data_IF_793095120463
#
_entry.id   IF_793095120463
#
_cell.length_a   1.000
_cell.length_b   1.000
_cell.length_c   1.000
_cell.angle_alpha   90.00
_cell.angle_beta   90.00
_cell.angle_gamma   90.00
#
_symmetry.space_group_name_H-M   'P 1'
#
loop_
_entity.id
_entity.type
_entity.pdbx_description
1 polymer ?
#
# COMPACT_ATOMS: atom_id res chain seq x y z
N UNK A 1 10.48 -28.35 -51.24
CA UNK A 1 10.56 -28.20 -50.02
C UNK A 1 9.03 -28.28 -49.06
N UNK A 2 9.37 -29.11 -47.94
CA UNK A 2 8.21 -29.40 -47.17
C UNK A 2 8.13 -29.10 -45.87
N UNK A 3 7.14 -28.25 -45.15
CA UNK A 3 7.15 -27.73 -44.38
C UNK A 3 6.83 -28.77 -42.86
N UNK A 4 7.48 -29.16 -42.14
CA UNK A 4 6.69 -29.78 -40.38
C UNK A 4 5.26 -29.52 -40.13
N UNK A 5 4.66 -30.50 -40.34
CA UNK A 5 3.08 -30.42 -39.64
C UNK A 5 4.14 -30.43 -37.60
N UNK A 6 3.27 -29.50 -36.51
CA UNK A 6 3.56 -29.17 -34.90
C UNK A 6 2.07 -30.21 -35.13
N UNK A 7 2.23 -31.21 -34.25
CA UNK A 7 0.97 -32.22 -33.93
C UNK A 7 1.06 -30.94 -32.45
N UNK A 8 -0.30 -30.61 -32.05
CA UNK A 8 -0.34 -30.29 -30.37
C UNK A 8 -1.07 -31.04 -29.72
N UNK A 9 -0.49 -31.63 -28.49
CA UNK A 9 -0.92 -32.57 -27.68
C UNK A 9 -2.38 -31.99 -26.95
N UNK A 10 -3.62 -32.42 -26.89
CA UNK A 10 -4.63 -31.83 -26.29
C UNK A 10 -4.98 -32.70 -24.68
N UNK A 11 -4.50 -32.03 -23.56
CA UNK A 11 -4.35 -32.68 -22.53
C UNK A 11 -6.27 -33.01 -22.23
N UNK A 12 -6.59 -33.80 -22.21
CA UNK A 12 -8.29 -33.95 -21.97
C UNK A 12 -8.62 -34.10 -20.29
N UNK A 13 -8.77 -32.92 -19.42
CA UNK A 13 -8.99 -33.20 -18.06
C UNK A 13 -10.89 -33.44 -18.31
N UNK A 14 -11.14 -34.49 -17.81
CA UNK A 14 -12.53 -34.80 -17.25
C UNK A 14 -12.41 -33.90 -15.97
N UNK A 15 -14.08 -33.32 -16.38
CA UNK A 15 -14.66 -33.06 -15.11
C UNK A 15 -15.05 -33.85 -13.82
N UNK A 16 -14.74 -33.85 -13.08
CA UNK A 16 -15.67 -34.31 -11.86
C UNK A 16 -16.34 -33.11 -10.89
N UNK A 17 -17.84 -33.67 -11.23
CA UNK A 17 -19.08 -33.76 -11.04
C UNK A 17 -18.90 -32.74 -9.59
N UNK A 18 -19.84 -31.46 -9.21
CA UNK A 18 -20.83 -30.92 -9.03
C UNK A 18 -21.48 -31.83 -8.27
N UNK A 19 -21.82 -31.20 -6.83
CA UNK A 19 -23.24 -30.96 -5.94
C UNK A 19 -22.35 -30.47 -4.31
N UNK A 20 -21.95 -28.74 -4.68
CA UNK A 20 -21.75 -28.13 -3.45
C UNK A 20 -21.73 -26.87 -3.45
N UNK A 21 -22.41 -26.31 -4.56
CA UNK A 21 -21.95 -25.20 -5.02
C UNK A 21 -23.35 -24.14 -5.35
N UNK A 22 -24.91 -24.76 -4.80
CA UNK A 22 -25.87 -23.70 -5.52
C UNK A 22 -26.23 -22.89 -3.99
N UNK A 23 -25.88 -23.23 -2.63
CA UNK A 23 -26.58 -22.80 -1.19
C UNK A 23 -25.85 -21.52 -1.18
N UNK A 24 -24.35 -21.32 -1.27
CA UNK A 24 -23.88 -20.52 -0.82
C UNK A 24 -23.89 -18.77 -1.41
N UNK A 25 -24.33 -19.32 -3.35
CA UNK A 25 -24.65 -18.05 -3.93
C UNK A 25 -25.80 -16.88 -4.01
N UNK A 26 -26.69 -18.32 -3.21
CA UNK A 26 -28.20 -17.07 -2.82
C UNK A 26 -27.97 -16.10 -1.66
N UNK A 27 -27.00 -16.35 -0.45
CA UNK A 27 -26.82 -15.22 0.61
C UNK A 27 -25.91 -13.99 0.30
N UNK A 28 -25.37 -14.33 -0.81
CA UNK A 28 -24.51 -12.99 -1.51
C UNK A 28 -25.79 -11.96 -2.25
N UNK A 29 -26.36 -11.92 -2.47
CA UNK A 29 -27.39 -11.17 -2.97
C UNK A 29 -28.49 -9.85 -1.96
N UNK A 30 -28.00 -10.11 -1.08
CA UNK A 30 -29.03 -9.48 -0.51
C UNK A 30 -28.28 -8.09 0.08
N UNK A 31 -27.06 -7.39 -0.50
CA UNK A 31 -26.93 -6.14 -0.55
C UNK A 31 -27.77 -5.69 -0.46
N UNK A 32 -28.96 -5.43 0.22
CA UNK A 32 -30.15 -4.31 -0.26
C UNK A 32 -29.08 -2.87 -0.49
N UNK A 33 -29.25 -2.45 -1.39
CA UNK A 33 -29.10 -1.16 -2.10
C UNK A 33 -28.96 -0.42 -0.74
N UNK A 34 -28.39 0.18 0.29
CA UNK A 34 -28.40 0.81 1.44
C UNK A 34 -28.54 2.26 0.64
N UNK A 35 -29.58 2.60 0.62
CA UNK A 35 -29.73 4.52 -0.10
C UNK A 35 -28.99 4.90 0.50
N UNK A 36 -27.98 5.61 0.12
CA UNK A 36 -26.49 5.40 0.79
C UNK A 36 -27.10 7.57 1.58
N UNK A 37 -27.20 7.52 2.43
CA UNK A 37 -27.66 9.05 2.76
C UNK A 37 -26.69 10.06 2.45
N UNK A 38 -26.99 10.95 1.76
CA UNK A 38 -25.92 12.16 1.49
C UNK A 38 -25.15 12.28 3.37
N UNK A 39 -23.78 12.41 2.95
CA UNK A 39 -23.05 13.21 4.28
C UNK A 39 -23.60 14.49 4.47
N UNK A 40 -24.11 14.22 6.22
CA UNK A 40 -24.52 16.35 6.39
C UNK A 40 -23.68 16.98 5.70
N UNK A 41 -21.84 17.17 5.49
CA UNK A 41 -21.49 18.10 5.26
C UNK A 41 -21.44 18.47 3.83
N UNK A 42 -22.13 17.43 2.73
CA UNK A 42 -21.83 17.26 1.19
C UNK A 42 -23.20 18.63 1.08
N UNK A 43 -22.78 19.52 0.02
CA UNK A 43 -24.43 19.98 -0.56
C UNK A 43 -24.52 19.77 -1.57
N UNK A 44 -24.39 18.46 -2.34
CA UNK A 44 -24.35 17.56 -3.46
C UNK A 44 -24.09 15.56 -3.39
N UNK A 45 -25.05 15.00 -3.94
CA UNK A 45 -24.63 13.95 -3.80
C UNK A 45 -25.59 13.40 -5.24
N UNK A 46 -24.37 12.03 -5.14
CA UNK A 46 -25.05 11.24 -6.70
C UNK A 46 -26.42 10.88 -6.01
N UNK A 47 -27.61 10.67 -7.10
CA UNK A 47 -28.95 10.08 -7.31
C UNK A 47 -29.03 8.58 -7.58
N UNK A 48 -28.11 8.49 -8.28
CA UNK A 48 -28.06 7.17 -8.81
C UNK A 48 -27.07 5.99 -8.08
N UNK A 49 -27.87 4.83 -7.73
CA UNK A 49 -27.21 4.25 -6.78
C UNK A 49 -26.33 3.22 -7.99
N UNK A 50 -24.79 3.41 -7.37
CA UNK A 50 -24.02 2.56 -8.43
C UNK A 50 -23.60 1.40 -7.94
N UNK A 51 -23.58 0.82 -10.02
CA UNK A 51 -23.66 -0.83 -9.92
C UNK A 51 -22.08 -1.64 -9.16
N UNK A 52 -22.24 -2.58 -8.98
CA UNK A 52 -21.07 -3.10 -8.50
C UNK A 52 -19.99 -3.72 -9.44
N UNK A 53 -20.51 -3.33 -10.88
CA UNK A 53 -19.53 -2.93 -12.22
C UNK A 53 -18.75 -1.93 -11.82
N UNK A 54 -19.62 -0.77 -11.60
CA UNK A 54 -18.73 0.46 -11.52
C UNK A 54 -17.85 1.02 -10.47
N UNK A 55 -18.14 0.59 -8.95
CA UNK A 55 -17.22 0.11 -8.39
C UNK A 55 -16.17 -0.97 -8.81
N UNK A 56 -16.04 -1.89 -9.38
CA UNK A 56 -15.04 -2.69 -9.80
C UNK A 56 -13.90 -2.02 -10.85
N UNK A 57 -14.38 -0.59 -11.74
CA UNK A 57 -14.14 0.22 -12.51
C UNK A 57 -13.32 1.12 -11.61
N UNK A 58 -14.24 1.36 -10.66
CA UNK A 58 -13.42 2.59 -9.81
C UNK A 58 -11.96 2.05 -8.90
N UNK A 59 -12.28 0.38 -8.57
CA UNK A 59 -11.17 0.15 -7.84
C UNK A 59 -9.91 -0.06 -8.88
N UNK A 60 -9.72 -0.28 -9.94
CA UNK A 60 -8.81 -0.52 -10.54
C UNK A 60 -8.00 1.10 -10.81
N UNK A 61 -8.99 2.59 -10.72
CA UNK A 61 -8.67 3.29 -11.17
C UNK A 61 -8.16 4.22 -9.77
N UNK A 62 -7.71 3.29 -8.88
CA UNK A 62 -7.71 3.86 -7.57
C UNK A 62 -6.07 4.48 -7.60
N UNK A 63 -5.43 3.64 -8.11
CA UNK A 63 -3.96 4.29 -7.67
C UNK A 63 -3.66 5.22 -8.77
N UNK A 64 -4.34 5.75 -10.12
CA UNK A 64 -4.00 6.72 -10.53
C UNK A 64 -4.53 7.92 -10.01
N UNK A 65 -6.22 7.83 -9.55
CA UNK A 65 -6.84 8.82 -9.02
C UNK A 65 -6.39 9.03 -7.98
N UNK A 66 -5.56 8.27 -6.93
CA UNK A 66 -5.40 8.86 -5.77
C UNK A 66 -3.76 9.76 -6.03
N UNK A 67 -2.98 9.22 -7.01
CA UNK A 67 -2.00 10.83 -7.48
C UNK A 67 -2.21 11.50 -8.01
N UNK A 68 -3.40 11.65 -8.84
CA UNK A 68 -4.56 12.88 -9.37
C UNK A 68 -4.51 13.70 -8.11
N UNK A 69 -5.21 13.35 -7.22
CA UNK A 69 -5.70 13.99 -6.10
C UNK A 69 -4.28 14.21 -5.24
N UNK A 70 -3.79 13.89 -5.22
CA UNK A 70 -2.41 14.26 -4.58
C UNK A 70 -1.57 15.45 -5.05
N UNK A 71 -1.68 15.82 -6.31
CA UNK A 71 -1.63 17.15 -6.70
C UNK A 71 -1.97 18.24 -7.01
N UNK A 72 -3.65 17.75 -6.25
CA UNK A 72 -4.54 18.81 -6.21
C UNK A 72 -5.08 18.98 -4.48
N UNK A 73 -4.29 18.26 -3.58
CA UNK A 73 -4.70 18.60 -2.50
C UNK A 73 -4.38 20.25 -2.20
N UNK A 74 -5.25 20.83 -1.24
CA UNK A 74 -5.14 22.30 -0.76
C UNK A 74 -3.91 22.65 -0.16
N UNK A 75 -3.42 23.92 -0.96
CA UNK A 75 -2.36 24.62 -0.69
C UNK A 75 -2.45 25.24 1.25
N UNK A 76 -2.67 24.24 1.95
CA UNK A 76 -1.82 24.28 3.37
C UNK A 76 -0.70 23.61 3.49
N UNK A 77 0.24 24.75 4.29
CA UNK A 77 1.35 24.85 4.76
C UNK A 77 2.06 23.41 5.40
N UNK A 78 0.37 22.54 5.83
CA UNK A 78 0.86 20.84 6.64
C UNK A 78 0.81 20.12 5.28
N UNK A 79 0.62 20.39 4.63
CA UNK A 79 0.31 19.65 3.31
C UNK A 79 1.63 19.95 2.42
N UNK A 80 2.16 21.09 2.25
CA UNK A 80 3.24 21.56 0.93
C UNK A 80 4.55 22.32 1.74
N UNK A 81 5.69 21.88 1.82
CA UNK A 81 6.56 22.88 2.26
C UNK A 81 7.05 24.10 1.89
N UNK A 82 6.30 24.86 1.87
CA UNK A 82 5.67 26.69 1.59
C UNK A 82 6.92 27.57 2.59
N UNK A 83 7.64 28.36 2.30
CA UNK A 83 8.46 29.38 3.12
C UNK A 83 7.67 30.21 3.54
N UNK A 84 6.51 30.85 3.55
CA UNK A 84 5.65 32.21 3.94
C UNK A 84 4.69 31.72 4.25
N UNK A 85 4.22 31.32 5.56
CA UNK A 85 2.66 30.73 6.34
C UNK A 85 2.81 31.49 7.80
N UNK A 86 1.44 31.80 7.84
CA UNK A 86 1.10 32.15 9.14
C UNK A 86 1.26 31.55 10.27
N UNK A 87 1.20 31.90 11.19
CA UNK A 87 1.35 31.35 12.34
C UNK A 87 0.05 31.29 13.43
N UNK A 88 -0.78 31.74 13.35
CA UNK A 88 -2.43 31.51 13.98
C UNK A 88 -3.09 30.91 13.08
N UNK A 89 -3.65 29.63 13.54
CA UNK A 89 -4.78 28.86 12.73
C UNK A 89 -5.77 29.56 11.89
N UNK A 90 -5.88 29.54 10.64
CA UNK A 90 -6.78 29.95 9.55
C UNK A 90 -7.48 28.83 9.46
N UNK A 91 -8.97 29.57 9.73
CA UNK A 91 -10.32 28.50 9.06
C UNK A 91 -9.99 28.30 6.90
N UNK A 92 -10.13 27.96 6.63
CA UNK A 92 -10.21 27.59 5.38
C UNK A 92 -11.58 26.91 4.67
N UNK A 93 -11.92 27.72 3.87
CA UNK A 93 -13.23 26.81 3.19
C UNK A 93 -12.45 25.77 1.98
N UNK A 94 -12.64 24.62 2.14
CA UNK A 94 -12.38 24.19 0.84
C UNK A 94 -12.57 22.69 0.54
N UNK A 95 -12.87 22.37 -0.52
CA UNK A 95 -13.77 21.55 -1.43
C UNK A 95 -13.53 20.18 -0.95
N UNK A 96 -14.74 19.67 -0.32
CA UNK A 96 -14.74 18.18 0.28
C UNK A 96 -15.92 17.11 -0.79
N UNK A 97 -14.30 16.32 -1.33
CA UNK A 97 -15.20 15.05 -1.96
C UNK A 97 -15.01 13.41 -1.08
N UNK A 98 -16.13 12.77 -1.09
CA UNK A 98 -16.36 11.60 -1.50
C UNK A 98 -16.44 10.55 -2.31
N UNK A 99 -15.38 9.40 -2.18
CA UNK A 99 -15.48 8.22 -3.35
C UNK A 99 -16.32 7.56 -3.37
N UNK A 100 -16.72 6.26 -4.13
CA UNK A 100 -17.96 5.34 -3.81
C UNK A 100 -16.93 4.53 -2.82
N UNK A 101 -16.04 4.54 -2.60
CA UNK A 101 -15.18 3.51 -1.71
C UNK A 101 -15.26 4.17 -0.25
N UNK A 102 -16.04 5.36 0.26
CA UNK A 102 -16.72 5.98 1.03
C UNK A 102 -15.72 6.94 1.77
N UNK A 103 -14.32 6.75 0.76
CA UNK A 103 -13.26 7.55 1.43
C UNK A 103 -13.27 9.17 0.99
N UNK A 104 -12.74 10.08 1.85
CA UNK A 104 -13.07 11.13 1.91
C UNK A 104 -12.07 12.15 1.57
N UNK A 105 -11.92 13.07 0.83
CA UNK A 105 -10.80 13.90 0.13
C UNK A 105 -10.81 15.42 0.28
N UNK A 106 -10.31 16.29 0.06
CA UNK A 106 -10.18 17.68 0.68
C UNK A 106 -9.02 18.18 -0.97
N UNK A 107 -9.77 19.02 -1.97
CA UNK A 107 -9.19 19.27 -3.19
C UNK A 107 -9.16 21.27 -3.12
N UNK A 108 -8.15 21.76 -3.50
CA UNK A 108 -8.33 23.23 -4.12
C UNK A 108 -9.41 23.60 -4.83
N UNK A 109 -9.68 23.03 -6.04
CA UNK A 109 -10.58 23.02 -6.97
C UNK A 109 -11.52 22.23 -7.84
N UNK A 110 -12.78 22.27 -7.85
CA UNK A 110 -14.08 21.64 -7.88
C UNK A 110 -14.62 21.70 -9.71
N UNK A 111 -14.13 20.97 -10.54
CA UNK A 111 -14.74 20.93 -11.67
C UNK A 111 -15.60 19.65 -11.96
N UNK A 112 -16.82 19.82 -11.85
CA UNK A 112 -17.81 18.36 -11.51
C UNK A 112 -18.47 18.60 -12.93
N UNK A 113 -18.31 17.20 -13.70
CA UNK A 113 -18.97 17.27 -15.01
C UNK A 113 -20.67 16.42 -14.36
N UNK A 114 -21.90 16.70 -14.64
CA UNK A 114 -23.05 16.03 -13.78
C UNK A 114 -23.75 15.48 -14.94
N UNK A 115 -22.96 14.07 -15.44
CA UNK A 115 -23.41 13.10 -16.70
C UNK A 115 -23.01 12.03 -16.69
N UNK A 116 -24.30 10.90 -16.26
CA UNK A 116 -25.08 10.35 -15.63
C UNK A 116 -24.24 10.22 -14.30
N UNK A 117 -22.93 9.86 -14.19
CA UNK A 117 -22.45 9.63 -12.53
C UNK A 117 -21.46 11.03 -12.83
N UNK A 118 -21.47 11.88 -11.60
CA UNK A 118 -20.88 13.03 -10.99
C UNK A 118 -19.38 12.58 -11.31
N UNK A 119 -18.49 12.98 -12.20
CA UNK A 119 -17.19 13.15 -12.18
C UNK A 119 -16.42 14.44 -12.19
N UNK A 120 -15.43 13.83 -11.20
CA UNK A 120 -14.43 15.23 -11.01
C UNK A 120 -13.78 15.22 -11.83
N UNK A 121 -13.23 15.98 -12.20
CA UNK A 121 -12.14 16.25 -13.56
C UNK A 121 -10.93 17.23 -13.11
N UNK A 122 -9.63 15.96 -12.95
CA UNK A 122 -8.79 16.41 -12.21
C UNK A 122 -7.26 16.07 -13.33
N UNK A 123 -6.60 16.87 -13.57
CA UNK A 123 -5.34 16.84 -14.96
C UNK A 123 -5.50 15.99 -16.04
N UNK A 124 -6.89 15.61 -16.34
CA UNK A 124 -7.32 14.78 -17.24
C UNK A 124 -7.66 13.24 -17.05
N UNK A 125 -7.85 12.95 -15.78
CA UNK A 125 -8.34 11.96 -15.44
C UNK A 125 -9.58 12.38 -15.20
N UNK A 126 -10.52 11.20 -15.61
CA UNK A 126 -12.02 11.50 -14.92
C UNK A 126 -12.10 10.46 -13.41
N UNK A 127 -12.52 11.18 -12.47
CA UNK A 127 -12.63 10.50 -10.92
C UNK A 127 -14.42 10.54 -10.75
N UNK A 128 -14.52 9.21 -10.48
CA UNK A 128 -16.58 8.95 -10.14
C UNK A 128 -16.17 9.63 -8.67
N UNK A 129 -16.92 10.32 -8.34
CA UNK A 129 -17.66 10.73 -6.47
C UNK A 129 -18.88 10.57 -6.41
N UNK A 130 -19.14 10.20 -5.13
CA UNK A 130 -20.47 9.86 -4.60
C UNK A 130 -20.67 10.94 -4.01
N UNK A 131 -20.09 12.10 -3.65
CA UNK A 131 -20.41 13.30 -2.80
C UNK A 131 -19.54 14.48 -2.89
N UNK A 132 -19.96 15.75 -2.71
CA UNK A 132 -19.21 16.89 -2.67
C UNK A 132 -20.04 17.88 -2.08
N UNK A 133 -19.30 18.46 -1.51
CA UNK A 133 -19.44 20.17 -1.02
C UNK A 133 -18.21 20.76 -0.65
N UNK A 134 -18.34 21.71 0.28
CA UNK A 134 -17.41 22.68 0.89
C UNK A 134 -17.53 22.22 2.71
N UNK A 135 -16.24 22.43 2.90
CA UNK A 135 -16.27 22.21 4.44
C UNK A 135 -15.04 23.10 4.83
N UNK A 136 -15.42 23.86 6.15
CA UNK A 136 -13.90 24.64 6.96
C UNK A 136 -13.47 23.55 7.57
N UNK A 137 -11.94 23.79 7.24
CA UNK A 137 -11.11 22.94 8.23
C UNK A 137 -10.72 24.30 8.79
N UNK A 138 -9.94 24.01 9.93
CA UNK A 138 -8.90 24.70 10.81
C UNK A 138 -7.42 24.26 10.24
N UNK A 139 -6.61 25.13 9.43
CA UNK A 139 -5.66 24.89 9.01
C UNK A 139 -4.77 25.49 9.93
N UNK A 140 -3.64 25.20 10.24
CA UNK A 140 -2.48 25.58 10.82
C UNK A 140 -1.53 25.97 9.72
N UNK A 141 -1.53 27.29 9.41
CA UNK A 141 -0.40 27.33 8.15
C UNK A 141 0.84 27.34 8.50
N UNK A 142 0.86 26.90 9.60
CA UNK A 142 2.28 26.82 10.51
C UNK A 142 3.14 25.29 10.64
N UNK A 143 3.42 24.25 10.10
CA UNK A 143 3.73 23.62 11.14
C UNK A 143 4.07 23.75 13.05
N UNK A 144 3.51 23.54 13.45
CA UNK A 144 3.24 24.63 15.25
C UNK A 144 4.90 23.88 15.44
N UNK A 145 5.74 24.66 16.03
CA UNK A 145 6.79 24.22 16.72
C UNK A 145 7.26 22.79 16.85
N UNK A 146 7.71 22.08 15.85
CA UNK A 146 7.99 20.40 16.26
C UNK A 146 7.81 20.03 17.59
N UNK A 147 6.31 19.57 17.96
CA UNK A 147 6.82 18.54 18.78
C UNK A 147 7.29 17.35 19.19
N UNK A 148 8.86 17.71 19.30
CA UNK A 148 9.89 16.96 19.32
C UNK A 148 9.40 15.65 19.86
N UNK A 149 9.40 14.37 19.08
CA UNK A 149 8.69 13.59 19.80
C UNK A 149 10.21 12.89 20.85
N UNK A 150 10.47 13.24 21.64
CA UNK A 150 11.68 13.17 22.64
C UNK A 150 12.13 11.41 22.70
N UNK A 151 10.96 10.79 22.38
CA UNK A 151 11.36 9.33 22.89
C UNK A 151 11.22 8.37 21.29
N UNK A 152 11.36 9.01 20.36
CA UNK A 152 11.34 8.43 19.06
C UNK A 152 12.53 8.26 19.07
N UNK A 153 12.81 6.91 18.43
CA UNK A 153 14.10 6.35 18.12
C UNK A 153 14.12 5.28 17.21
N UNK A 154 14.53 5.26 15.92
CA UNK A 154 14.85 4.03 15.04
C UNK A 154 16.44 3.73 15.07
N UNK A 155 16.40 2.32 14.81
CA UNK A 155 17.34 0.88 15.22
C UNK A 155 17.48 0.05 13.68
N UNK A 156 18.78 -0.04 13.03
CA UNK A 156 19.09 -0.95 12.24
C UNK A 156 18.64 -2.39 12.83
N UNK A 157 17.69 -3.25 12.30
CA UNK A 157 17.65 -4.85 12.53
C UNK A 157 17.75 -5.50 11.73
N UNK A 158 17.96 -6.95 11.71
CA UNK A 158 18.06 -7.40 10.72
C UNK A 158 16.70 -8.00 9.81
N UNK A 159 17.00 -7.53 8.54
CA UNK A 159 15.61 -7.08 7.28
C UNK A 159 15.34 -6.09 7.58
N UNK A 160 15.68 -5.12 8.52
CA UNK A 160 14.26 -4.14 8.45
C UNK A 160 14.98 -2.61 9.25
N UNK A 161 13.94 -2.02 9.76
CA UNK A 161 14.23 -1.26 10.87
C UNK A 161 12.95 -1.11 11.81
N UNK A 162 13.49 -1.35 13.05
CA UNK A 162 12.88 -1.24 14.43
C UNK A 162 12.19 0.24 14.80
N UNK A 163 11.48 1.10 14.54
CA UNK A 163 10.61 1.66 15.23
C UNK A 163 10.15 1.93 16.76
N UNK A 164 10.97 2.73 17.65
CA UNK A 164 10.21 3.20 18.99
C UNK A 164 9.58 4.60 18.99
N UNK A 165 8.62 4.60 18.96
CA UNK A 165 7.40 5.58 19.10
C UNK A 165 6.67 6.11 20.35
N UNK A 166 6.64 7.16 20.45
CA UNK A 166 5.44 7.79 21.42
C UNK A 166 4.31 7.35 20.54
N UNK A 167 3.30 7.22 21.70
CA UNK A 167 1.61 7.04 21.63
C UNK A 167 1.09 7.89 20.70
N UNK A 168 1.16 9.12 20.62
CA UNK A 168 1.15 9.94 20.03
C UNK A 168 1.28 10.23 18.57
N UNK A 169 1.92 9.77 17.98
CA UNK A 169 2.50 9.54 16.54
C UNK A 169 1.46 8.48 15.63
N UNK A 170 0.84 9.57 14.86
CA UNK A 170 -0.35 8.46 13.78
C UNK A 170 0.08 8.33 12.90
N UNK A 171 1.24 8.94 12.30
CA UNK A 171 1.92 8.37 10.93
C UNK A 171 3.40 8.08 10.88
N UNK A 172 4.22 6.74 10.78
CA UNK A 172 4.77 6.88 10.37
C UNK A 172 5.81 6.41 8.78
N UNK A 173 6.47 6.82 8.31
CA UNK A 173 7.18 6.29 7.18
C UNK A 173 8.85 5.98 6.84
N UNK A 174 8.95 4.87 6.40
CA UNK A 174 10.14 4.38 6.68
C UNK A 174 10.71 4.23 4.98
N UNK A 175 11.68 5.63 4.52
CA UNK A 175 12.40 5.55 3.25
C UNK A 175 13.88 4.80 3.17
N UNK A 176 14.06 3.97 2.26
CA UNK A 176 15.22 3.27 2.17
C UNK A 176 15.57 3.47 0.54
N UNK A 177 16.55 4.01 -0.03
CA UNK A 177 17.12 4.28 -1.35
C UNK A 177 15.70 4.57 -2.33
N UNK A 178 14.81 3.43 -3.21
CA UNK A 178 13.82 3.99 -3.81
C UNK A 178 12.35 3.26 -2.95
N UNK A 179 12.61 2.46 -1.99
CA UNK A 179 11.52 1.99 -1.62
C UNK A 179 10.96 2.70 -0.14
N UNK A 180 9.93 3.10 0.27
CA UNK A 180 9.08 3.63 0.69
C UNK A 180 7.77 3.25 1.69
N UNK A 181 7.99 2.64 2.97
CA UNK A 181 7.00 2.32 3.41
C UNK A 181 6.68 3.06 4.73
N UNK A 182 4.89 3.06 4.76
CA UNK A 182 3.95 4.00 5.00
C UNK A 182 3.23 3.50 5.98
N UNK A 183 3.09 4.05 7.39
CA UNK A 183 2.92 2.72 8.36
C UNK A 183 1.16 4.02 8.98
N UNK A 184 -0.12 3.47 8.71
CA UNK A 184 -1.11 4.36 9.61
C UNK A 184 -1.38 3.88 10.61
N UNK A 185 -1.27 4.60 11.95
CA UNK A 185 -1.50 4.44 13.57
C UNK A 185 0.06 3.24 13.90
N UNK A 186 0.81 3.49 13.75
CA UNK A 186 1.68 2.81 14.24
C UNK A 186 1.96 2.18 15.45
N UNK A 187 2.14 1.13 15.86
CA UNK A 187 2.42 0.68 17.27
C UNK A 187 3.62 1.18 18.12
N UNK A 188 3.91 0.84 18.98
CA UNK A 188 5.26 1.70 20.31
C UNK A 188 6.41 1.30 19.23
N UNK A 189 6.10 -0.12 19.53
CA UNK A 189 7.09 -0.54 18.58
C UNK A 189 6.69 -1.36 17.59
N UNK A 190 7.64 -1.17 16.52
CA UNK A 190 7.03 -2.05 14.98
C UNK A 190 8.34 -1.89 14.40
N UNK A 191 8.71 -2.87 13.96
CA UNK A 191 9.27 -3.70 13.06
C UNK A 191 8.91 -3.90 11.68
N UNK A 192 9.78 -2.63 10.43
CA UNK A 192 9.30 -2.67 9.25
C UNK A 192 10.65 -3.55 8.65
N UNK A 193 10.00 -4.66 7.51
CA UNK A 193 11.13 -4.81 7.04
C UNK A 193 10.95 -4.54 5.52
N UNK A 194 12.41 -4.13 4.95
CA UNK A 194 12.81 -4.13 3.71
C UNK A 194 12.55 -4.69 2.61
N UNK A 195 12.67 -4.42 1.40
CA UNK A 195 12.74 -5.77 0.06
C UNK A 195 13.94 -6.26 0.22
N UNK A 196 14.29 -7.57 0.58
CA UNK A 196 15.79 -8.38 0.37
C UNK A 196 17.03 -7.67 -0.74
N UNK A 197 16.40 -6.95 -1.80
CA UNK A 197 17.59 -5.86 -3.11
C UNK A 197 17.96 -5.02 -2.20
N UNK A 198 17.26 -4.50 -1.61
CA UNK A 198 17.59 -2.96 -0.56
C UNK A 198 18.79 -3.39 0.88
N UNK A 199 18.62 -4.03 1.29
CA UNK A 199 19.05 -4.92 2.62
C UNK A 199 20.49 -5.30 2.34
N UNK A 200 20.74 -5.98 1.11
CA UNK A 200 22.00 -6.93 0.37
C UNK A 200 23.25 -6.06 0.67
N UNK A 201 23.04 -4.63 0.55
CA UNK A 201 24.02 -3.64 0.60
C UNK A 201 24.01 -2.81 1.59
N UNK A 202 25.00 -1.90 2.35
CA UNK A 202 24.82 -0.54 3.25
C UNK A 202 23.61 -0.05 2.45
N UNK A 203 22.79 0.79 3.35
CA UNK A 203 21.85 1.38 2.84
C UNK A 203 21.27 2.55 3.78
N UNK A 204 21.23 3.74 3.28
CA UNK A 204 20.78 5.29 3.90
C UNK A 204 19.20 5.09 4.33
N UNK A 205 18.80 5.12 5.16
CA UNK A 205 17.35 5.32 6.06
C UNK A 205 16.98 6.55 6.07
N UNK A 206 15.65 7.02 5.84
CA UNK A 206 15.14 8.26 5.96
C UNK A 206 14.13 7.56 6.66
N UNK A 207 13.94 7.63 8.18
CA UNK A 207 12.43 7.73 9.21
C UNK A 207 12.10 9.26 9.30
N UNK A 208 10.63 9.34 8.79
CA UNK A 208 9.85 10.46 8.98
C UNK A 208 8.53 9.86 9.70
N UNK A 209 8.12 11.28 11.02
CA UNK A 209 7.19 10.42 12.10
C UNK A 209 6.27 11.63 11.82
N UNK A 210 5.20 11.05 12.19
CA UNK A 210 3.92 12.93 12.37
C UNK A 210 2.74 12.61 13.31
N UNK A 211 2.59 13.66 14.32
CA UNK A 211 1.58 13.60 15.30
C UNK A 211 1.00 14.60 14.57
N UNK A 212 -0.62 14.43 14.70
CA UNK A 212 -1.76 15.43 13.43
C UNK A 212 -1.27 15.93 12.43
N UNK A 213 -0.89 15.46 11.49
CA UNK A 213 -0.41 15.62 10.33
C UNK A 213 1.24 16.61 10.30
N UNK A 214 2.00 16.65 11.45
CA UNK A 214 2.66 17.80 11.58
C UNK A 214 4.24 16.63 11.56
N UNK A 215 5.05 16.83 11.19
CA UNK A 215 6.64 16.09 11.04
C UNK A 215 6.79 16.57 12.16
N UNK A 216 6.80 15.06 13.15
CA UNK A 216 7.50 15.05 14.57
C UNK A 216 8.98 14.54 15.00
N UNK A 217 9.48 13.64 13.96
CA UNK A 217 11.24 13.32 13.67
C UNK A 217 11.34 12.94 11.46
N UNK A 218 12.44 13.73 11.60
CA UNK A 218 13.29 12.98 10.34
C UNK A 218 14.33 12.99 10.98
N UNK A 219 14.70 11.65 11.12
CA UNK A 219 15.58 10.87 11.58
C UNK A 219 16.61 10.27 10.32
N UNK A 220 18.06 10.61 9.86
CA UNK A 220 18.56 10.03 9.25
C UNK A 220 19.62 8.48 9.88
N UNK A 221 19.44 7.43 9.25
CA UNK A 221 20.89 6.15 9.49
C UNK A 221 21.14 5.66 8.70
N UNK A 222 22.45 5.25 8.84
CA UNK A 222 23.14 4.38 7.56
C UNK A 222 23.00 3.02 8.02
N UNK A 223 22.34 2.28 7.52
CA UNK A 223 22.13 0.68 8.69
C UNK A 223 23.60 -0.33 7.08
N UNK A 224 24.19 -1.15 8.06
CA UNK A 224 24.56 -1.89 7.58
C UNK A 224 24.03 -2.99 6.19
N UNK A 225 24.74 -3.81 5.44
CA UNK A 225 24.41 -4.74 4.51
C UNK A 225 24.11 -5.99 5.58
N UNK A 226 22.83 -6.73 5.03
CA UNK A 226 22.71 -7.82 5.72
C UNK A 226 22.99 -8.48 4.64
N UNK A 227 23.78 -9.96 5.54
CA UNK A 227 24.58 -10.75 4.25
C UNK A 227 23.26 -11.76 4.20
N UNK A 228 23.04 -11.80 2.16
CA UNK A 228 21.82 -12.77 1.94
C UNK A 228 21.63 -13.76 2.56
N UNK A 229 22.66 -14.87 3.33
CA UNK A 229 22.14 -15.60 3.96
C UNK A 229 21.48 -16.26 5.18
N UNK A 230 21.69 -14.59 5.89
CA UNK A 230 21.17 -14.71 6.78
C UNK A 230 19.36 -14.43 7.20
N UNK A 231 18.92 -14.22 5.35
CA UNK A 231 17.78 -13.46 5.56
C UNK A 231 16.69 -14.78 4.52
N UNK A 232 17.40 -16.08 4.81
CA UNK A 232 16.96 -17.11 4.24
C UNK A 232 16.58 -17.47 5.26
N UNK A 233 14.94 -17.33 5.94
CA UNK A 233 14.60 -17.92 6.98
C UNK A 233 14.36 -19.87 6.81
N UNK A 234 14.73 -20.40 5.56
CA UNK A 234 14.52 -21.62 5.77
C UNK A 234 16.17 -22.65 6.23
N UNK A 235 15.78 -24.05 6.74
CA UNK A 235 16.98 -24.49 6.82
C UNK A 235 17.06 -25.27 5.59
N UNK A 236 16.39 -25.88 4.90
CA UNK A 236 16.43 -26.41 3.28
C UNK A 236 15.22 -25.84 1.97
N UNK A 237 15.87 -24.62 1.35
CA UNK A 237 14.99 -24.11 0.40
C UNK A 237 15.87 -24.00 -0.69
N UNK A 238 15.31 -23.88 -1.72
CA UNK A 238 16.01 -23.44 -3.44
C UNK A 238 16.28 -22.43 -3.39
N UNK A 239 16.26 -21.37 -2.83
CA UNK A 239 17.10 -20.16 -2.67
C UNK A 239 18.22 -20.25 -1.80
N UNK A 240 18.64 -21.37 -0.80
CA UNK A 240 19.83 -21.55 -0.59
C UNK A 240 20.44 -22.30 -1.33
N UNK A 241 20.00 -23.45 -1.94
CA UNK A 241 21.04 -24.48 -2.65
C UNK A 241 21.20 -23.66 -4.23
N UNK A 242 20.38 -22.36 -4.68
CA UNK A 242 21.00 -21.98 -5.56
C UNK A 242 22.17 -20.61 -5.06
N UNK A 243 21.96 -20.04 -3.63
CA UNK A 243 23.11 -19.83 -3.26
C UNK A 243 24.26 -20.51 -2.35
N UNK A 244 24.94 -20.99 -3.15
CA UNK A 244 26.41 -21.12 -2.86
C UNK A 244 27.09 -21.32 -1.40
N UNK A 245 26.84 -19.85 -1.55
CA UNK A 245 27.79 -19.22 -0.03
C UNK A 245 26.87 -18.91 0.89
N UNK A 246 25.59 -19.57 0.96
CA UNK A 246 24.54 -19.74 1.71
C UNK A 246 24.53 -21.15 2.40
N UNK A 247 25.12 -22.43 1.70
CA UNK A 247 25.20 -23.45 2.30
C UNK A 247 26.51 -23.68 3.43
N UNK A 248 26.01 -24.13 4.07
CA UNK A 248 27.11 -25.11 5.25
C UNK A 248 26.93 -26.68 5.22
N UNK A 249 28.60 -26.58 5.05
CA UNK A 249 29.33 -27.96 4.15
C UNK A 249 28.75 -29.11 4.76
N UNK A 250 27.73 -29.19 5.77
CA UNK A 250 27.17 -30.38 6.61
C UNK A 250 25.57 -30.76 5.16
N UNK A 251 25.20 -29.58 4.79
CA UNK A 251 23.98 -29.41 3.83
C UNK A 251 24.05 -30.02 2.87
N UNK A 252 25.41 -29.73 2.29
CA UNK A 252 26.17 -30.14 0.97
C UNK A 252 26.15 -31.61 0.83
N UNK A 253 26.93 -32.22 2.22
CA UNK A 253 26.74 -34.17 2.35
C UNK A 253 25.19 -34.18 2.45
N UNK A 254 24.58 -34.04 3.32
CA UNK A 254 23.06 -33.95 3.28
C UNK A 254 22.50 -33.99 1.67
N UNK A 255 22.52 -33.33 1.31
CA UNK A 255 21.93 -33.23 -0.39
C UNK A 255 22.27 -34.68 -1.24
N UNK A 256 24.16 -34.51 -0.88
CA UNK A 256 24.18 -35.62 -1.86
C UNK A 256 23.80 -36.91 -1.27
N UNK A 257 23.59 -37.16 -0.10
CA UNK A 257 23.07 -38.58 0.29
C UNK A 257 21.61 -38.81 0.16
N UNK A 258 21.13 -37.92 0.41
CA UNK A 258 19.70 -37.37 -0.26
C UNK A 258 19.95 -37.94 -1.87
N UNK A 259 20.31 -37.51 -2.77
CA UNK A 259 20.49 -37.69 -3.55
C UNK A 259 20.76 -38.74 -4.09
N UNK A 260 21.65 -39.77 -3.78
CA UNK A 260 22.22 -40.75 -4.12
C UNK A 260 21.08 -42.02 -3.39
N UNK A 261 20.62 -41.53 -2.23
CA UNK A 261 18.91 -42.66 -2.05
C UNK A 261 18.05 -42.55 -3.06
N UNK A 262 18.07 -40.81 -3.47
CA UNK A 262 16.78 -41.49 -4.39
C UNK A 262 17.14 -41.62 -6.27
N UNK A 263 18.25 -41.75 -6.70
CA UNK A 263 18.86 -42.42 -7.58
C UNK A 263 18.27 -43.85 -7.62
N UNK A 264 19.16 -44.29 -6.14
CA UNK A 264 19.13 -45.71 -5.73
C UNK A 264 17.30 -46.57 -5.80
N UNK A 265 16.87 -45.77 -5.05
CA UNK A 265 15.42 -45.87 -5.29
C UNK A 265 14.36 -46.09 -6.49
N UNK A 266 14.84 -44.48 -7.70
CA UNK A 266 14.44 -45.04 -8.75
C UNK A 266 15.27 -45.81 -9.52
N UNK A 267 15.90 -47.18 -9.75
CA UNK A 267 16.24 -47.92 -10.46
C UNK A 267 15.67 -49.48 -9.79
N UNK A 268 15.10 -49.00 -8.45
CA UNK A 268 14.17 -50.39 -8.01
C UNK A 268 12.73 -50.59 -8.75
N UNK A 269 12.22 -49.25 -9.47
CA UNK A 269 11.01 -48.98 -9.80
C UNK A 269 11.22 -48.85 -11.59
#
# INVERSE_FOLDING_TARGET
EVAPKKQKTQYNLRPRKTAMTTMLITLCCLFTAVAAECPSWATKCASTPISAADMEKSSTFAQETYAALLNHLPDICSIRNHQICSKTPTKKTVHKIQLYDLSEHYVDELVIIEHPLPVLHLDGVDIPIRAWGTSNIEVFDYPPKVTTCSSCTATCVKGGILLNLDSAVNVAEVCAIDHCEKIMVPKLQETINLPKDVVIRPYPVTIRSWINGLEVQNQKLECPANVLCEQLECTICWDKLWNNHCIETWEVVLFSLLHENLQKRKKDF
#
